data_IF_464556762034
#
_entry.id   IF_464556762034
#
_cell.length_a   1.000
_cell.length_b   1.000
_cell.length_c   1.000
_cell.angle_alpha   90.00
_cell.angle_beta   90.00
_cell.angle_gamma   90.00
#
_symmetry.space_group_name_H-M   'P 1'
#
loop_
_entity.id
_entity.type
_entity.pdbx_description
1 polymer ?
#
# COMPACT_ATOMS: atom_id res chain seq x y z
N UNK A 1 59.65 -22.28 -8.99
CA UNK A 1 59.18 -20.82 -8.21
C UNK A 1 58.62 -20.65 -9.40
N UNK A 2 58.54 -20.23 -10.90
CA UNK A 2 57.54 -19.73 -11.52
C UNK A 2 55.77 -20.23 -11.63
N UNK A 3 56.01 -21.69 -11.16
CA UNK A 3 54.42 -22.46 -11.02
C UNK A 3 53.73 -22.00 -10.27
N UNK A 4 54.39 -21.92 -8.95
CA UNK A 4 54.00 -21.55 -7.56
C UNK A 4 53.67 -20.16 -7.55
N UNK A 5 54.14 -18.98 -8.47
CA UNK A 5 53.83 -17.96 -8.19
C UNK A 5 52.38 -17.52 -9.41
N UNK A 6 52.38 -18.24 -10.70
CA UNK A 6 51.23 -18.10 -10.91
C UNK A 6 50.19 -19.17 -10.37
N UNK A 7 50.35 -19.80 -9.74
CA UNK A 7 48.98 -20.64 -8.89
C UNK A 7 48.94 -19.02 -7.55
N UNK A 8 49.37 -18.77 -7.16
CA UNK A 8 49.26 -17.46 -6.01
C UNK A 8 48.52 -16.49 -7.05
N UNK A 9 49.34 -16.53 -7.86
CA UNK A 9 48.52 -15.46 -9.13
C UNK A 9 46.76 -14.93 -9.43
N UNK A 10 46.65 -16.15 -9.63
CA UNK A 10 44.97 -17.19 -9.90
C UNK A 10 44.28 -17.33 -8.88
N UNK A 11 45.14 -17.69 -7.53
CA UNK A 11 44.13 -17.43 -6.61
C UNK A 11 43.89 -16.60 -5.93
N UNK A 12 44.58 -15.47 -5.48
CA UNK A 12 44.10 -13.53 -5.57
C UNK A 12 43.28 -13.49 -6.50
N UNK A 13 43.41 -13.87 -7.69
CA UNK A 13 42.06 -13.01 -8.89
C UNK A 13 40.90 -13.87 -8.37
N UNK A 14 40.86 -14.88 -8.07
CA UNK A 14 39.43 -15.55 -7.64
C UNK A 14 38.96 -15.11 -6.56
N UNK A 15 39.90 -14.99 -5.50
CA UNK A 15 39.32 -13.84 -4.33
C UNK A 15 38.89 -12.32 -4.64
N UNK A 16 39.52 -11.77 -5.11
CA UNK A 16 39.10 -10.43 -5.71
C UNK A 16 37.59 -11.00 -6.32
N UNK A 17 37.13 -11.82 -7.10
CA UNK A 17 36.16 -11.90 -7.66
C UNK A 17 35.04 -12.61 -6.56
N UNK A 18 35.46 -13.11 -6.20
CA UNK A 18 34.31 -13.18 -4.89
C UNK A 18 34.11 -12.42 -4.06
N UNK A 19 34.60 -11.36 -3.70
CA UNK A 19 34.74 -10.25 -2.26
C UNK A 19 33.54 -8.67 -3.69
N UNK A 20 33.41 -9.66 -4.97
CA UNK A 20 32.52 -8.34 -5.80
C UNK A 20 30.89 -8.88 -5.97
N UNK A 21 30.32 -9.76 -5.22
CA UNK A 21 29.17 -10.21 -4.97
C UNK A 21 28.53 -8.74 -3.84
N UNK A 22 28.16 -7.96 -4.72
CA UNK A 22 27.40 -7.13 -3.96
C UNK A 22 26.17 -7.47 -3.56
N UNK A 23 26.33 -7.25 -1.92
CA UNK A 23 25.46 -7.48 -1.08
C UNK A 23 24.56 -6.46 -1.43
N UNK A 24 23.77 -6.64 -2.71
CA UNK A 24 22.10 -5.61 -2.77
C UNK A 24 21.34 -5.25 -1.41
N UNK A 25 21.69 -4.47 -0.63
CA UNK A 25 20.60 -4.02 0.39
C UNK A 25 19.50 -4.19 0.30
N UNK A 26 18.89 -4.86 1.07
CA UNK A 26 17.33 -4.92 1.26
C UNK A 26 17.00 -3.23 1.33
N UNK A 27 17.60 -2.09 1.30
CA UNK A 27 17.21 -1.02 1.97
C UNK A 27 15.91 -0.25 1.24
N UNK A 28 15.72 -1.61 0.14
CA UNK A 28 14.67 -0.70 -0.52
C UNK A 28 12.99 -1.44 -0.16
N UNK A 29 13.05 -2.58 0.17
CA UNK A 29 12.40 -3.22 0.62
C UNK A 29 10.99 -3.42 1.63
N UNK A 30 9.95 -3.23 1.53
CA UNK A 30 9.27 -3.03 2.65
C UNK A 30 8.72 -4.22 2.96
N UNK A 31 8.32 -5.03 3.77
CA UNK A 31 8.06 -6.60 4.32
C UNK A 31 6.58 -6.13 4.83
N UNK A 32 5.52 -6.33 4.40
CA UNK A 32 4.26 -6.08 5.31
C UNK A 32 3.60 -7.12 5.71
N UNK A 33 3.31 -7.20 6.82
CA UNK A 33 2.51 -8.16 7.71
C UNK A 33 1.45 -8.09 7.47
N UNK A 34 0.63 -6.95 7.01
CA UNK A 34 -0.62 -7.32 7.27
C UNK A 34 -1.41 -6.09 6.09
N UNK A 35 -1.83 -6.33 5.09
CA UNK A 35 -2.97 -4.88 4.24
C UNK A 35 -4.14 -5.22 3.90
N UNK A 36 -4.66 -4.27 3.60
CA UNK A 36 -6.05 -4.62 3.10
C UNK A 36 -6.93 -3.28 3.10
N UNK A 37 -8.73 -3.41 2.59
CA UNK A 37 -9.15 -1.89 2.71
C UNK A 37 -10.59 -2.55 3.33
N UNK A 38 -11.02 -1.24 3.64
CA UNK A 38 -12.44 -0.96 4.21
C UNK A 38 -13.22 -0.69 4.59
N UNK A 39 -14.69 -0.24 4.60
CA UNK A 39 -15.23 1.42 4.86
C UNK A 39 -15.21 1.42 6.48
N UNK A 40 -15.67 2.91 6.70
CA UNK A 40 -15.74 3.00 8.18
C UNK A 40 -16.96 4.00 8.16
N UNK A 41 -17.87 4.33 8.56
CA UNK A 41 -18.58 5.50 9.20
C UNK A 41 -20.17 5.09 8.08
N UNK A 42 -20.29 6.04 7.93
CA UNK A 42 -21.59 6.45 6.67
C UNK A 42 -22.89 6.23 7.57
N UNK A 43 -24.18 5.94 6.80
CA UNK A 43 -25.20 5.79 7.56
C UNK A 43 -26.33 5.19 5.96
N UNK A 44 -27.35 4.85 6.16
CA UNK A 44 -27.88 3.79 5.50
C UNK A 44 -29.85 4.93 4.94
N UNK A 45 -29.46 5.05 4.39
CA UNK A 45 -30.86 6.04 3.53
C UNK A 45 -32.33 5.59 4.31
N UNK A 46 -33.35 6.30 4.39
CA UNK A 46 -34.69 5.56 4.41
C UNK A 46 -34.92 4.76 3.48
N UNK A 47 -35.45 4.02 3.22
CA UNK A 47 -36.06 3.15 2.02
C UNK A 47 -36.79 4.07 1.12
N UNK A 48 -36.79 3.90 -0.47
CA UNK A 48 -37.47 4.55 -1.17
C UNK A 48 -38.84 4.33 -1.21
N UNK A 49 -39.55 5.06 -1.53
CA UNK A 49 -41.45 4.97 -1.43
C UNK A 49 -41.82 3.60 -2.55
N UNK A 50 -41.97 2.70 -2.19
CA UNK A 50 -42.91 2.11 -2.53
C UNK A 50 -42.37 0.30 -1.95
N UNK A 51 -42.37 -0.92 -2.68
CA UNK A 51 -42.33 -2.15 -2.55
C UNK A 51 -40.73 -2.61 -3.50
N UNK A 52 -39.85 -3.09 -2.23
CA UNK A 52 -39.15 -3.75 -3.03
C UNK A 52 -39.64 -5.01 -3.77
N UNK A 53 -39.05 -5.20 -5.39
CA UNK A 53 -39.57 -6.56 -6.31
C UNK A 53 -38.03 -6.80 -6.54
N UNK A 54 -38.17 -8.22 -6.39
CA UNK A 54 -36.43 -9.00 -6.39
C UNK A 54 -36.68 -9.25 -8.02
N UNK A 55 -37.69 -9.20 -8.87
CA UNK A 55 -37.34 -9.63 -10.48
C UNK A 55 -37.11 -8.54 -10.59
N UNK A 56 -36.89 -7.14 -10.58
CA UNK A 56 -36.56 -5.93 -11.19
C UNK A 56 -35.36 -5.91 -11.22
N UNK A 57 -34.16 -5.02 -12.20
CA UNK A 57 -33.35 -5.27 -12.39
C UNK A 57 -32.89 -3.83 -11.68
N UNK A 58 -31.43 -3.74 -10.33
CA UNK A 58 -30.67 -2.43 -10.26
C UNK A 58 -31.02 -0.92 -10.92
N UNK A 59 -30.78 -1.53 -12.48
CA UNK A 59 -31.19 -0.27 -13.47
C UNK A 59 -32.20 0.39 -13.28
N UNK A 60 -33.53 0.02 -12.95
CA UNK A 60 -34.60 1.00 -12.36
C UNK A 60 -34.76 2.14 -11.45
N UNK A 61 -35.02 3.31 -12.22
CA UNK A 61 -34.18 4.18 -11.78
C UNK A 61 -34.91 4.75 -10.53
N UNK A 62 -36.01 4.17 -10.27
CA UNK A 62 -37.19 4.18 -9.45
C UNK A 62 -36.98 3.45 -8.02
N UNK A 63 -36.14 2.69 -8.32
CA UNK A 63 -35.65 1.70 -6.76
C UNK A 63 -36.45 1.56 -5.67
N UNK A 64 -37.90 1.63 -5.71
CA UNK A 64 -38.83 1.65 -4.52
C UNK A 64 -38.49 0.48 -3.76
N UNK A 65 -38.34 0.75 -2.55
CA UNK A 65 -38.05 -0.31 -1.53
C UNK A 65 -36.40 -0.32 -1.07
N UNK A 66 -35.74 0.29 -2.06
CA UNK A 66 -34.43 -0.02 -1.88
C UNK A 66 -34.18 1.28 -0.72
N UNK A 67 -32.86 0.81 -0.07
CA UNK A 67 -31.61 1.64 0.76
C UNK A 67 -30.62 1.68 0.02
N UNK A 68 -30.15 2.54 0.54
CA UNK A 68 -28.69 3.18 0.02
C UNK A 68 -27.60 3.36 1.35
N UNK A 69 -26.39 2.60 1.11
CA UNK A 69 -25.45 2.77 2.00
C UNK A 69 -24.11 3.87 1.70
N UNK A 70 -24.45 5.40 2.37
CA UNK A 70 -23.64 6.44 1.63
C UNK A 70 -22.94 6.65 2.66
N UNK A 71 -22.15 8.30 2.67
CA UNK A 71 -21.33 8.73 3.42
C UNK A 71 -20.35 7.82 4.52
N UNK A 72 -19.68 6.52 3.72
CA UNK A 72 -18.44 6.01 4.23
C UNK A 72 -17.57 6.22 3.60
N UNK A 73 -16.64 6.28 4.52
CA UNK A 73 -14.90 6.79 4.12
C UNK A 73 -14.57 5.28 3.49
N UNK A 74 -13.83 5.29 2.64
CA UNK A 74 -13.14 4.23 1.78
C UNK A 74 -11.69 4.35 2.59
N UNK A 75 -11.34 3.14 3.26
CA UNK A 75 -9.97 3.19 4.12
C UNK A 75 -8.90 2.06 3.22
N UNK A 76 -7.87 2.31 2.76
CA UNK A 76 -6.50 1.38 2.49
C UNK A 76 -5.56 1.18 3.45
N UNK A 77 -5.28 0.15 4.00
CA UNK A 77 -4.04 0.09 5.29
C UNK A 77 -2.84 -0.77 5.04
N UNK A 78 -1.71 -0.70 5.52
CA UNK A 78 -0.24 -1.27 5.35
C UNK A 78 -0.08 -1.09 6.74
N UNK A 79 0.26 -2.41 7.62
CA UNK A 79 1.38 -2.59 8.57
C UNK A 79 2.46 -3.41 7.90
N UNK A 80 3.59 -2.91 8.51
CA UNK A 80 4.64 -3.21 8.47
C UNK A 80 5.43 -4.48 9.25
N UNK A 81 6.18 -5.92 8.61
CA UNK A 81 6.45 -6.44 9.14
C UNK A 81 7.12 -6.25 11.13
N UNK A 82 8.10 -4.90 10.27
CA UNK A 82 8.95 -4.95 12.22
C UNK A 82 8.04 -2.91 12.27
N UNK A 83 6.76 -3.53 13.26
CA UNK A 83 6.10 -2.43 13.69
C UNK A 83 6.24 -1.43 15.03
N UNK A 84 6.43 0.08 14.56
CA UNK A 84 7.13 0.85 15.44
C UNK A 84 6.62 1.82 15.47
N UNK A 85 5.75 2.07 16.87
CA UNK A 85 4.99 3.35 17.19
C UNK A 85 3.41 3.68 16.78
N UNK A 86 2.77 4.58 16.98
CA UNK A 86 1.75 4.86 16.33
C UNK A 86 1.07 4.68 15.20
N UNK A 87 -0.14 4.19 14.51
CA UNK A 87 -0.21 4.88 12.79
C UNK A 87 -0.22 6.02 12.38
N UNK A 88 0.06 6.11 11.35
CA UNK A 88 -0.09 7.42 10.62
C UNK A 88 -1.62 7.60 9.83
N UNK A 89 -2.19 8.13 10.39
CA UNK A 89 -3.67 8.28 9.59
C UNK A 89 -3.24 9.55 8.36
N UNK A 90 -3.59 9.30 7.21
CA UNK A 90 -3.45 10.51 6.18
C UNK A 90 -4.91 10.86 5.76
N UNK A 91 -5.57 12.17 5.94
CA UNK A 91 -6.58 12.58 5.01
C UNK A 91 -6.08 13.79 4.30
N UNK A 92 -7.03 13.35 3.12
CA UNK A 92 -6.71 14.53 1.80
C UNK A 92 -7.34 15.66 1.98
N UNK A 93 -7.22 17.01 1.17
CA UNK A 93 -7.96 18.13 1.11
C UNK A 93 -8.91 17.93 -0.27
N UNK A 94 -9.22 19.38 -0.23
CA UNK A 94 -10.47 19.36 -1.36
C UNK A 94 -10.27 19.04 -2.75
N UNK A 95 -10.97 18.41 -2.97
CA UNK A 95 -10.36 17.70 -4.81
C UNK A 95 -9.33 16.86 -4.90
N UNK A 96 -8.74 16.15 -4.18
CA UNK A 96 -7.75 15.31 -3.86
C UNK A 96 -8.11 14.21 -3.45
N UNK A 97 -7.76 12.91 -3.32
CA UNK A 97 -8.24 11.55 -3.10
C UNK A 97 -7.05 10.89 -2.35
N UNK A 98 -7.15 9.36 -1.63
CA UNK A 98 -6.03 9.14 -0.89
C UNK A 98 -4.82 9.11 -2.06
N UNK A 99 -4.88 8.80 -3.27
CA UNK A 99 -3.23 8.97 -3.91
C UNK A 99 -2.33 10.08 -4.21
N UNK A 100 -2.65 11.30 -3.50
CA UNK A 100 -2.16 12.33 -2.66
C UNK A 100 -0.80 11.96 -1.61
N UNK A 101 -1.17 11.01 -1.33
CA UNK A 101 -0.05 10.33 -0.24
C UNK A 101 0.72 8.86 -0.56
N UNK A 102 0.21 8.57 -2.31
CA UNK A 102 1.12 7.72 -2.96
C UNK A 102 2.12 8.40 -3.44
N UNK A 103 2.41 7.35 -4.81
CA UNK A 103 3.51 7.83 -5.93
C UNK A 103 3.26 9.12 -5.97
N UNK A 104 4.81 10.20 -6.01
CA UNK A 104 4.10 11.67 -6.51
C UNK A 104 4.21 11.93 -7.82
N UNK A 105 3.58 12.57 -8.34
CA UNK A 105 3.35 12.88 -10.05
C UNK A 105 4.40 12.37 -10.80
N UNK A 106 5.25 12.93 -10.38
CA UNK A 106 7.04 12.67 -11.12
C UNK A 106 7.50 11.32 -10.79
N UNK A 107 6.67 10.12 -10.45
CA UNK A 107 7.05 8.95 -10.07
C UNK A 107 7.92 8.72 -8.89
N UNK A 108 8.43 9.57 -7.95
CA UNK A 108 8.81 8.96 -7.09
C UNK A 108 8.05 8.52 -6.05
N UNK A 109 8.86 8.29 -4.86
CA UNK A 109 7.88 7.87 -3.65
C UNK A 109 7.70 8.84 -3.13
N UNK A 110 6.12 8.18 -2.30
CA UNK A 110 4.93 8.56 -1.66
C UNK A 110 5.29 8.86 0.22
N UNK A 111 4.51 9.85 0.79
CA UNK A 111 4.72 10.01 1.89
C UNK A 111 4.10 9.01 2.90
N UNK A 112 3.21 7.76 1.94
CA UNK A 112 2.83 6.41 2.47
C UNK A 112 3.96 5.78 2.66
N UNK A 113 5.06 5.64 1.43
CA UNK A 113 6.53 4.99 1.41
C UNK A 113 7.14 5.16 3.06
N UNK A 114 7.43 6.74 3.22
CA UNK A 114 8.09 6.99 4.53
C UNK A 114 7.76 6.58 5.59
N UNK A 115 6.19 6.73 5.55
CA UNK A 115 5.82 6.22 7.08
C UNK A 115 5.91 4.62 7.54
N UNK A 116 5.55 3.61 6.26
CA UNK A 116 5.95 2.31 6.14
C UNK A 116 7.60 2.03 6.45
N UNK A 117 8.35 2.76 6.02
CA UNK A 117 9.75 2.67 5.92
C UNK A 117 10.01 3.08 7.62
N UNK A 118 9.93 3.70 8.10
CA UNK A 118 9.78 4.54 9.84
C UNK A 118 9.29 3.15 10.32
N UNK A 119 8.47 2.27 9.76
CA UNK A 119 8.12 0.47 10.61
C UNK A 119 6.74 1.05 11.36
N UNK A 120 5.91 2.48 10.74
CA UNK A 120 5.15 2.76 11.45
C UNK A 120 3.64 2.17 10.44
N UNK A 121 2.20 2.06 10.87
CA UNK A 121 1.31 1.58 10.04
C UNK A 121 1.09 2.95 9.30
N UNK A 122 0.42 2.69 8.30
CA UNK A 122 0.24 3.74 6.98
C UNK A 122 -1.50 3.17 6.94
N UNK A 123 -1.95 4.28 6.78
CA UNK A 123 -3.50 4.48 7.16
C UNK A 123 -4.29 5.39 5.89
N UNK A 124 -4.23 5.14 4.77
CA UNK A 124 -4.80 6.35 4.38
C UNK A 124 -6.51 6.25 3.44
N UNK A 125 -7.20 7.56 3.66
CA UNK A 125 -8.79 7.55 3.01
C UNK A 125 -8.71 8.01 1.63
N UNK A 126 -9.60 7.05 1.34
CA UNK A 126 -10.16 8.09 0.40
C UNK A 126 -11.54 8.09 0.36
N UNK A 127 -12.04 9.56 0.18
CA UNK A 127 -14.22 10.01 0.19
C UNK A 127 -14.09 9.77 -1.88
#
# INVERSE_FOLDING_TARGET
MKKSLTFLATALAFLAFLSACDSSSNDGVISIAKQGVFSSGGSVTTPVPGKYDETKNWLDAARPGNTAHVDHANTFFQIPAEEKGLPVVFLHGYGQSRIGWQTTPDGREGRRRNVLQAGRPGVVYAL
#
